data_IF_424079632790
#
_entry.id   IF_424079632790
#
_cell.length_a   1.000
_cell.length_b   1.000
_cell.length_c   1.000
_cell.angle_alpha   90.00
_cell.angle_beta   90.00
_cell.angle_gamma   90.00
#
_symmetry.space_group_name_H-M   'P 1'
#
loop_
_entity.id
_entity.type
_entity.pdbx_description
1 polymer ?
#
# COMPACT_ATOMS: atom_id res chain seq x y z
N UNK A 1 7.74 27.63 10.46
CA UNK A 1 6.95 26.19 10.65
C UNK A 1 5.94 25.84 11.56
N UNK A 2 5.02 25.37 10.60
CA UNK A 2 4.07 24.57 11.47
C UNK A 2 4.27 23.17 11.73
N UNK A 3 4.27 22.77 12.82
CA UNK A 3 3.84 21.40 12.96
C UNK A 3 2.79 20.50 12.73
N UNK A 4 3.04 19.93 11.61
CA UNK A 4 2.06 18.81 11.62
C UNK A 4 1.61 18.02 12.63
N UNK A 5 0.02 17.73 12.41
CA UNK A 5 0.01 16.89 13.95
C UNK A 5 0.26 15.41 13.63
N UNK A 6 0.79 15.19 14.55
CA UNK A 6 1.07 13.40 14.61
C UNK A 6 0.08 12.65 14.39
N UNK A 7 0.60 11.20 13.94
CA UNK A 7 -0.08 10.46 13.21
C UNK A 7 -1.18 9.95 14.46
N UNK A 8 -2.05 9.69 14.14
CA UNK A 8 -3.20 9.04 15.51
C UNK A 8 -3.04 8.12 15.43
N UNK A 9 -2.07 7.90 16.65
CA UNK A 9 -1.41 6.24 17.44
C UNK A 9 -2.90 5.37 17.79
N UNK A 10 -4.42 6.43 17.82
CA UNK A 10 -5.71 5.06 18.14
C UNK A 10 -5.55 4.17 17.32
N UNK A 11 -5.23 4.54 16.17
CA UNK A 11 -5.76 3.93 15.15
C UNK A 11 -4.80 2.28 14.96
N UNK A 12 -3.75 2.34 15.26
CA UNK A 12 -2.98 0.63 14.93
C UNK A 12 -3.76 -0.09 15.85
N UNK A 13 -4.39 0.67 16.97
CA UNK A 13 -5.25 -0.72 18.27
C UNK A 13 -6.05 -1.04 17.47
N UNK A 14 -7.23 0.66 16.64
CA UNK A 14 -8.28 0.15 16.13
C UNK A 14 -8.35 -0.68 14.84
N UNK A 15 -7.09 -1.15 14.31
CA UNK A 15 -7.26 -1.74 12.93
C UNK A 15 -6.96 -3.44 13.73
N UNK A 16 -6.46 -3.42 14.78
CA UNK A 16 -5.97 -4.72 14.71
C UNK A 16 -6.86 -5.70 15.94
N UNK A 17 -7.62 -4.58 16.21
CA UNK A 17 -9.01 -5.57 17.63
C UNK A 17 -10.28 -5.45 16.02
N UNK A 18 -10.65 -4.60 14.75
CA UNK A 18 -11.96 -4.61 14.28
C UNK A 18 -11.73 -5.33 13.16
N UNK A 19 -12.71 -6.24 12.44
CA UNK A 19 -12.98 -6.52 11.54
C UNK A 19 -12.84 -5.69 10.24
N UNK A 20 -11.78 -6.09 9.43
CA UNK A 20 -11.22 -5.49 8.41
C UNK A 20 -12.53 -4.43 7.59
N UNK A 21 -13.52 -5.27 7.48
CA UNK A 21 -14.85 -4.41 6.39
C UNK A 21 -15.45 -3.79 7.39
N UNK A 22 -15.11 -3.39 8.33
CA UNK A 22 -15.75 -2.00 9.05
C UNK A 22 -14.79 -0.81 8.98
N UNK A 23 -13.76 -1.16 8.45
CA UNK A 23 -12.54 0.00 7.98
C UNK A 23 -12.68 0.20 6.42
N UNK A 24 -13.91 -0.52 5.51
CA UNK A 24 -13.82 -0.39 4.34
C UNK A 24 -15.37 0.31 4.15
N UNK A 25 -15.06 1.40 3.12
CA UNK A 25 -15.94 2.47 2.70
C UNK A 25 -16.40 1.48 1.46
N UNK A 26 -15.31 1.50 0.26
CA UNK A 26 -15.55 1.41 -1.33
C UNK A 26 -15.11 0.12 -1.28
N UNK A 27 -15.14 -1.13 -1.98
CA UNK A 27 -14.40 -2.27 -2.45
C UNK A 27 -14.32 -2.10 -3.99
N UNK A 28 -13.17 -2.36 -4.57
CA UNK A 28 -13.33 -2.67 -6.03
C UNK A 28 -14.23 -4.00 -6.25
N UNK A 29 -14.03 -3.69 -7.33
CA UNK A 29 -14.50 -5.54 -8.48
C UNK A 29 -13.52 -6.31 -8.23
N UNK A 30 -14.09 -6.83 -7.66
CA UNK A 30 -13.03 -8.55 -7.58
C UNK A 30 -13.62 -9.38 -7.75
N UNK A 31 -13.04 -10.45 -8.80
CA UNK A 31 -13.18 -11.88 -8.49
C UNK A 31 -12.86 -12.92 -7.75
N UNK A 32 -13.43 -13.19 -6.59
CA UNK A 32 -12.50 -14.55 -5.76
C UNK A 32 -12.17 -15.39 -5.93
N UNK A 33 -12.99 -16.11 -7.55
CA UNK A 33 -12.77 -17.46 -7.80
C UNK A 33 -11.85 -17.37 -8.69
N UNK A 34 -10.94 -16.38 -8.34
CA UNK A 34 -9.71 -15.59 -9.91
C UNK A 34 -8.25 -15.62 -8.55
N UNK A 35 -7.75 -16.41 -9.11
CA UNK A 35 -5.91 -16.33 -8.45
C UNK A 35 -5.29 -15.56 -8.92
N UNK A 36 -4.88 -14.07 -8.83
CA UNK A 36 -4.07 -13.01 -9.31
C UNK A 36 -2.58 -13.65 -10.01
N UNK A 37 -2.22 -13.19 -10.66
CA UNK A 37 -0.71 -13.55 -10.44
C UNK A 37 -0.51 -11.97 -9.67
N UNK A 38 -0.19 -11.05 -9.97
CA UNK A 38 0.04 -10.27 -9.36
C UNK A 38 -0.90 -8.76 -8.85
N UNK A 39 -1.28 -8.05 -7.85
CA UNK A 39 -1.93 -7.32 -7.61
C UNK A 39 -1.12 -5.99 -7.02
N UNK A 40 -1.35 -4.65 -7.63
CA UNK A 40 -0.57 -3.56 -7.01
C UNK A 40 -1.46 -2.55 -6.13
N UNK A 41 -1.26 -2.01 -4.97
CA UNK A 41 -1.91 -1.24 -4.73
C UNK A 41 -1.43 0.20 -4.48
N UNK A 42 -1.99 0.83 -5.04
CA UNK A 42 -1.38 2.17 -5.92
C UNK A 42 -1.73 3.55 -4.17
N UNK A 43 -1.13 3.19 -3.79
CA UNK A 43 -1.29 4.50 -2.54
C UNK A 43 -1.62 5.65 -3.42
N UNK A 44 -2.75 6.54 -3.21
CA UNK A 44 -3.42 7.68 -3.74
C UNK A 44 -4.10 8.67 -2.79
N UNK A 45 -4.29 9.84 -3.13
CA UNK A 45 -5.25 10.39 -1.97
C UNK A 45 -6.21 11.23 -2.56
N UNK A 46 -7.18 11.55 -2.32
CA UNK A 46 -8.69 12.01 -2.92
C UNK A 46 -8.38 12.80 -3.90
N UNK A 47 -7.43 13.77 -4.20
CA UNK A 47 -7.63 14.83 -5.08
C UNK A 47 -6.54 14.02 -6.37
N UNK A 48 -5.53 13.27 -6.01
CA UNK A 48 -5.06 12.81 -7.17
C UNK A 48 -5.64 12.13 -8.71
N UNK A 49 -7.09 12.31 -8.65
CA UNK A 49 -8.14 11.97 -9.91
C UNK A 49 -7.30 11.82 -11.10
N UNK A 50 -6.34 12.64 -11.58
CA UNK A 50 -6.03 13.21 -13.07
C UNK A 50 -4.71 11.88 -13.04
N UNK A 51 -3.73 11.99 -12.18
CA UNK A 51 -2.64 10.59 -11.89
C UNK A 51 -3.12 9.26 -12.16
N UNK A 52 -4.46 8.88 -11.22
CA UNK A 52 -4.99 7.67 -11.26
C UNK A 52 -5.48 7.37 -12.32
N UNK A 53 -5.96 8.43 -13.43
CA UNK A 53 -6.29 7.88 -14.97
C UNK A 53 -5.11 8.27 -15.56
N UNK A 54 -3.92 9.04 -15.51
CA UNK A 54 -2.58 8.48 -16.43
C UNK A 54 -2.39 7.67 -15.99
N UNK A 55 -2.29 6.64 -14.89
CA UNK A 55 -1.88 5.03 -14.40
C UNK A 55 -2.54 4.12 -15.55
N UNK A 56 -4.47 4.41 -15.42
CA UNK A 56 -4.99 3.23 -16.06
C UNK A 56 -4.78 3.73 -17.65
N UNK A 57 -4.60 4.54 -18.44
CA UNK A 57 -4.22 4.97 -19.57
C UNK A 57 -3.13 4.63 -19.92
N UNK A 58 -1.78 4.31 -18.96
CA UNK A 58 -0.29 4.17 -19.34
C UNK A 58 -0.02 2.70 -19.06
N UNK A 59 0.52 2.42 -17.69
CA UNK A 59 1.21 1.00 -17.02
C UNK A 59 0.28 0.26 -16.64
N UNK A 60 -1.20 0.93 -16.04
CA UNK A 60 -2.08 -0.51 -15.74
C UNK A 60 -3.32 -0.62 -17.00
N UNK A 61 -2.80 -0.08 -18.29
CA UNK A 61 -3.44 -0.56 -19.01
C UNK A 61 -3.34 -2.13 -20.10
N UNK A 62 -4.25 -2.13 -20.81
CA UNK A 62 -4.03 -3.25 -22.38
C UNK A 62 -2.54 -3.26 -22.85
N UNK A 63 -1.51 -2.36 -22.34
CA UNK A 63 -0.52 -1.81 -23.09
C UNK A 63 0.50 -3.33 -22.10
N UNK A 64 -0.08 -3.26 -20.84
CA UNK A 64 0.59 -4.26 -20.02
C UNK A 64 -0.14 -6.12 -20.12
N UNK A 65 0.68 -7.36 -20.86
CA UNK A 65 0.02 -8.34 -21.22
C UNK A 65 -0.61 -9.05 -19.98
N UNK A 66 -0.49 -9.05 -18.71
CA UNK A 66 -0.89 -9.51 -17.14
C UNK A 66 -2.39 -8.29 -17.10
N UNK A 67 -2.34 -7.09 -17.19
CA UNK A 67 -3.44 -6.73 -17.25
C UNK A 67 -4.37 -6.67 -18.43
N UNK A 68 -3.88 -7.31 -19.79
CA UNK A 68 -4.68 -7.43 -21.00
C UNK A 68 -5.70 -8.68 -20.39
N UNK A 69 -4.70 -9.88 -19.88
CA UNK A 69 -5.18 -10.80 -19.49
C UNK A 69 -6.28 -10.78 -18.79
N UNK A 70 -6.20 -9.73 -17.97
CA UNK A 70 -6.82 -9.55 -16.35
C UNK A 70 -6.18 -10.88 -14.97
N UNK A 71 -5.26 -11.59 -15.34
CA UNK A 71 -4.20 -11.93 -14.32
C UNK A 71 -3.30 -10.82 -13.64
N UNK A 72 -3.50 -9.76 -13.85
CA UNK A 72 -3.02 -8.99 -12.81
C UNK A 72 -4.22 -7.97 -12.08
N UNK A 73 -4.16 -7.12 -11.55
CA UNK A 73 -4.93 -6.12 -10.38
C UNK A 73 -4.26 -4.64 -10.40
N UNK A 74 -4.83 -3.58 -10.51
CA UNK A 74 -4.38 -2.25 -10.04
C UNK A 74 -5.66 -1.98 -9.07
N UNK A 75 -5.30 -1.42 -8.11
CA UNK A 75 -6.01 -1.15 -6.99
C UNK A 75 -5.64 0.33 -6.72
N UNK A 76 -6.70 1.35 -6.43
CA UNK A 76 -6.53 2.74 -6.00
C UNK A 76 -6.51 2.41 -4.62
N UNK A 77 -5.72 3.04 -3.64
CA UNK A 77 -6.34 2.76 -2.22
C UNK A 77 -6.32 4.07 -1.96
N UNK A 78 -7.34 4.77 -1.26
CA UNK A 78 -7.82 5.55 -0.76
C UNK A 78 -8.23 5.89 -0.02
N UNK A 79 -8.14 7.24 1.40
CA UNK A 79 -8.84 7.51 2.76
C UNK A 79 -10.20 7.50 2.51
N UNK A 80 -10.79 8.39 3.75
CA UNK A 80 -12.11 8.79 3.70
C UNK A 80 -12.19 9.86 2.99
N UNK A 81 -13.21 10.13 1.99
CA UNK A 81 -13.54 11.31 1.00
C UNK A 81 -15.10 10.63 0.20
N UNK A 82 -15.46 12.09 0.18
CA UNK A 82 -16.68 11.85 -0.17
C UNK A 82 -16.63 12.70 -1.89
N UNK A 83 -14.99 12.91 -2.07
CA UNK A 83 -15.12 13.78 -4.03
C UNK A 83 -14.65 11.88 -4.71
N UNK A 84 -14.89 10.78 -3.94
CA UNK A 84 -13.52 9.67 -4.59
C UNK A 84 -15.12 8.72 -5.52
N UNK A 85 -16.55 8.75 -4.88
CA UNK A 85 -17.27 8.12 -4.61
C UNK A 85 -17.72 7.62 -6.57
N UNK A 86 -18.35 9.01 -7.06
CA UNK A 86 -17.93 8.84 -8.46
C UNK A 86 -17.15 7.97 -9.42
N UNK A 87 -15.83 8.75 -8.85
CA UNK A 87 -15.03 7.58 -9.42
C UNK A 87 -14.81 5.92 -9.44
N UNK A 88 -14.68 6.05 -7.82
CA UNK A 88 -14.72 4.77 -7.99
C UNK A 88 -16.41 3.60 -8.29
N UNK A 89 -17.01 4.37 -8.15
CA UNK A 89 -18.28 3.73 -8.94
C UNK A 89 -18.35 3.47 -10.64
N UNK A 90 -17.60 4.85 -11.25
CA UNK A 90 -17.18 4.55 -12.80
C UNK A 90 -15.74 3.27 -12.74
N UNK A 91 -15.29 3.33 -12.30
CA UNK A 91 -13.78 2.30 -12.46
C UNK A 91 -14.00 1.15 -11.70
N UNK A 92 -14.27 1.03 -10.68
CA UNK A 92 -14.84 -0.11 -10.04
C UNK A 92 -13.06 -0.62 -9.64
N UNK A 93 -12.41 0.25 -9.48
CA UNK A 93 -10.71 -0.04 -9.05
C UNK A 93 -10.64 0.59 -7.83
N UNK A 94 -11.03 1.35 -7.08
CA UNK A 94 -10.89 2.04 -5.45
C UNK A 94 -11.04 0.67 -4.75
N UNK A 95 -10.56 0.66 -3.62
CA UNK A 95 -10.34 0.80 -2.34
C UNK A 95 -10.34 1.58 -1.59
N UNK A 96 -11.60 2.47 -0.77
CA UNK A 96 -11.86 3.40 -0.04
C UNK A 96 -11.70 2.72 1.32
N UNK A 97 -10.84 3.37 2.50
CA UNK A 97 -10.48 2.92 3.85
C UNK A 97 -11.30 4.52 5.09
N UNK A 98 -12.17 3.40 5.64
CA UNK A 98 -11.90 5.24 6.53
C UNK A 98 -10.90 5.01 7.35
N UNK A 99 -10.38 5.72 6.71
CA UNK A 99 -9.02 6.13 7.29
C UNK A 99 -8.52 8.14 6.89
N UNK A 100 -8.95 9.12 8.09
CA UNK A 100 -9.07 10.27 6.95
C UNK A 100 -7.24 10.43 6.28
N UNK A 101 -7.67 11.54 5.48
CA UNK A 101 -6.74 11.29 4.29
C UNK A 101 -5.33 12.62 4.56
N UNK A 102 -4.23 12.02 5.18
CA UNK A 102 -3.06 12.56 5.70
C UNK A 102 -1.98 12.07 5.54
N UNK A 103 -1.20 12.57 5.29
CA UNK A 103 0.39 11.94 5.05
C UNK A 103 0.45 10.99 6.05
N UNK A 104 0.70 11.90 7.40
CA UNK A 104 0.42 11.14 8.66
C UNK A 104 0.06 9.60 9.07
N UNK A 105 -1.42 9.63 8.92
CA UNK A 105 -2.07 8.40 8.36
C UNK A 105 -1.68 7.50 7.21
N UNK A 106 -1.21 7.75 6.60
CA UNK A 106 -1.03 6.89 5.24
C UNK A 106 -0.56 5.38 5.38
N UNK A 107 0.28 5.43 6.37
CA UNK A 107 0.97 3.65 7.37
C UNK A 107 -0.78 3.17 7.81
N UNK A 108 -1.34 3.91 8.04
CA UNK A 108 -2.52 3.31 8.65
C UNK A 108 -3.59 2.37 7.59
N UNK A 109 -3.93 3.58 6.41
CA UNK A 109 -3.92 3.33 4.92
C UNK A 109 -3.50 2.28 4.29
N UNK A 110 -2.15 2.10 4.26
CA UNK A 110 -1.36 0.76 4.00
C UNK A 110 -1.54 -0.46 4.79
N UNK A 111 -1.51 -0.25 5.99
CA UNK A 111 -2.21 -1.31 6.93
C UNK A 111 -2.97 -2.00 6.79
N UNK A 112 -4.55 -0.92 6.46
CA UNK A 112 -5.46 -1.24 6.34
C UNK A 112 -5.85 -2.13 4.63
N UNK A 113 -5.12 -1.83 3.82
CA UNK A 113 -5.17 -1.83 2.61
C UNK A 113 -4.89 -3.57 2.43
N UNK A 114 -3.50 -3.72 3.03
CA UNK A 114 -2.89 -5.13 3.18
C UNK A 114 -3.94 -6.26 3.68
N UNK A 115 -4.71 -6.13 4.79
CA UNK A 115 -5.49 -6.52 5.60
C UNK A 115 -6.52 -7.23 5.01
N UNK A 116 -7.07 -5.83 4.09
CA UNK A 116 -8.15 -6.36 3.09
C UNK A 116 -8.33 -7.51 2.32
N UNK A 117 -6.93 -7.01 1.34
CA UNK A 117 -6.38 -8.02 -0.19
C UNK A 117 -5.71 -9.39 0.86
N UNK A 118 -5.50 -9.85 1.92
CA UNK A 118 -5.23 -10.92 2.61
C UNK A 118 -6.37 -11.44 2.47
N UNK A 119 -7.74 -10.99 2.77
CA UNK A 119 -8.89 -11.33 3.16
C UNK A 119 -9.61 -11.56 1.66
N UNK A 120 -9.51 -10.85 1.32
CA UNK A 120 -10.66 -10.79 -0.04
C UNK A 120 -9.69 -11.24 -1.19
N UNK A 121 -8.61 -10.99 -1.60
CA UNK A 121 -7.53 -11.51 -3.20
C UNK A 121 -6.59 -12.71 -3.00
N UNK A 122 -6.68 -13.87 -3.64
CA UNK A 122 -5.67 -14.60 -3.61
C UNK A 122 -4.75 -14.29 -4.62
N UNK A 123 -3.58 -14.19 -4.62
CA UNK A 123 -2.93 -13.69 -4.96
C UNK A 123 -1.09 -14.25 -4.60
N UNK A 124 0.07 -13.98 -6.24
CA UNK A 124 1.39 -14.34 -5.78
C UNK A 124 2.32 -13.56 -5.22
N UNK A 125 2.07 -12.23 -5.90
CA UNK A 125 2.76 -11.35 -5.97
C UNK A 125 1.68 -9.71 -4.97
N UNK A 126 1.85 -9.22 -4.01
CA UNK A 126 1.46 -7.89 -4.12
C UNK A 126 2.97 -7.01 -3.76
N UNK A 127 2.22 -5.45 -4.61
CA UNK A 127 2.89 -4.72 -4.83
C UNK A 127 2.58 -3.50 -4.32
N UNK A 128 2.95 -2.26 -3.34
CA UNK A 128 2.40 -1.33 -3.12
C UNK A 128 3.55 -0.56 -3.64
N UNK A 129 2.57 0.33 -4.37
CA UNK A 129 3.11 1.38 -5.73
C UNK A 129 2.78 2.75 -4.88
N UNK A 130 3.38 3.94 -5.19
CA UNK A 130 2.96 5.28 -5.14
C UNK A 130 2.04 6.02 -6.37
N UNK A 131 1.45 6.75 -6.26
CA UNK A 131 0.24 7.41 -7.25
C UNK A 131 1.42 8.05 -8.40
N UNK A 132 2.56 9.34 -7.88
CA UNK A 132 3.64 9.14 -8.86
C UNK A 132 4.81 8.49 -9.49
N UNK A 133 4.37 7.08 -9.89
CA UNK A 133 5.27 5.80 -10.07
C UNK A 133 5.28 5.08 -11.20
N UNK A 134 5.83 5.14 -11.73
CA UNK A 134 5.87 4.37 -13.11
C UNK A 134 6.06 2.77 -13.24
N UNK A 135 5.32 1.52 -13.44
CA UNK A 135 6.00 0.28 -12.95
C UNK A 135 5.93 -0.60 -14.42
N UNK A 136 6.55 -1.20 -14.92
CA UNK A 136 6.89 -2.07 -16.03
C UNK A 136 6.20 -3.51 -15.61
N UNK A 137 4.39 -3.91 -15.40
CA UNK A 137 4.34 -4.54 -14.57
C UNK A 137 4.86 -5.54 -15.32
N UNK A 138 5.00 -6.30 -17.05
CA UNK A 138 5.68 -7.67 -16.83
C UNK A 138 6.75 -8.02 -16.90
N UNK A 139 7.50 -7.05 -17.07
CA UNK A 139 8.86 -7.08 -16.25
C UNK A 139 9.09 -7.49 -15.28
N UNK A 140 8.30 -5.92 -14.33
CA UNK A 140 7.98 -6.64 -12.58
C UNK A 140 7.79 -7.81 -12.41
N UNK A 141 6.98 -8.64 -12.54
CA UNK A 141 6.47 -9.99 -12.37
C UNK A 141 7.85 -10.94 -12.66
N UNK A 142 7.81 -10.76 -14.05
CA UNK A 142 9.30 -12.16 -14.70
C UNK A 142 10.33 -11.67 -13.81
N UNK A 143 10.84 -10.68 -12.95
CA UNK A 143 11.64 -10.78 -12.20
C UNK A 143 11.32 -11.13 -10.63
N UNK A 144 10.07 -11.41 -10.06
CA UNK A 144 10.02 -11.92 -9.04
C UNK A 144 9.60 -13.10 -9.19
N UNK A 145 9.11 -13.54 -10.07
CA UNK A 145 9.60 -14.92 -10.60
C UNK A 145 10.83 -15.87 -10.17
N UNK A 146 11.88 -15.11 -11.24
CA UNK A 146 13.10 -15.57 -11.35
C UNK A 146 13.86 -15.54 -10.23
N UNK A 147 13.61 -14.62 -8.96
CA UNK A 147 13.32 -14.00 -7.75
C UNK A 147 13.02 -15.66 -6.94
N UNK A 148 12.06 -15.90 -6.77
CA UNK A 148 11.42 -17.22 -5.91
C UNK A 148 11.72 -18.38 -6.77
N UNK A 149 12.28 -18.43 -7.53
CA UNK A 149 12.86 -19.81 -8.28
C UNK A 149 13.72 -19.92 -7.75
N UNK A 150 15.09 -19.13 -6.86
CA UNK A 150 15.81 -19.24 -6.63
C UNK A 150 16.20 -18.98 -5.26
N UNK A 151 15.06 -18.47 -4.30
CA UNK A 151 15.24 -18.20 -3.06
C UNK A 151 13.50 -19.19 -2.65
N UNK A 152 14.09 -19.85 -1.56
CA UNK A 152 12.74 -20.51 -0.38
C UNK A 152 12.41 -19.80 0.89
N UNK A 153 11.42 -19.80 1.05
CA UNK A 153 10.88 -19.17 2.08
C UNK A 153 10.15 -17.65 2.16
N UNK A 154 9.70 -17.32 3.08
CA UNK A 154 9.00 -15.93 2.72
C UNK A 154 10.05 -14.70 3.27
N UNK A 155 9.81 -13.73 1.72
CA UNK A 155 10.66 -12.78 1.26
C UNK A 155 9.77 -11.11 1.15
N UNK A 156 10.56 -10.31 1.44
CA UNK A 156 10.33 -8.75 0.70
C UNK A 156 11.23 -8.17 0.12
N UNK A 157 11.02 -7.52 -1.38
CA UNK A 157 12.01 -7.09 -2.12
C UNK A 157 11.46 -5.95 -2.22
N UNK A 158 12.92 -4.68 -1.61
CA UNK A 158 12.66 -3.47 -1.55
C UNK A 158 14.25 -2.82 -1.03
N UNK A 159 14.33 -1.13 -1.66
CA UNK A 159 15.34 -0.40 -1.19
C UNK A 159 15.40 -0.41 0.00
N UNK A 160 16.59 -0.97 0.24
CA UNK A 160 16.96 -0.83 2.12
C UNK A 160 17.54 0.55 1.99
N UNK A 161 17.35 1.38 3.02
CA UNK A 161 18.36 3.04 3.58
C UNK A 161 18.92 1.67 4.40
N UNK A 162 19.69 1.58 4.70
CA UNK A 162 20.38 1.25 5.80
C UNK A 162 21.12 2.36 6.93
N UNK A 163 21.04 2.35 8.41
CA UNK A 163 21.07 3.43 9.14
C UNK A 163 20.68 4.87 9.02
N UNK A 164 19.58 5.14 8.36
CA UNK A 164 18.51 6.28 7.95
C UNK A 164 18.18 6.37 9.65
N UNK A 165 18.64 7.59 10.13
CA UNK A 165 17.97 7.85 11.48
C UNK A 165 16.88 8.65 11.31
N UNK A 166 15.99 8.71 12.17
CA UNK A 166 14.61 9.72 12.21
C UNK A 166 15.28 10.91 12.12
N UNK A 167 14.24 11.79 11.09
CA UNK A 167 14.39 13.39 11.15
C UNK A 167 14.20 13.74 12.59
N UNK A 168 15.03 14.72 13.35
CA UNK A 168 14.71 15.76 14.20
C UNK A 168 13.99 17.16 14.33
N UNK A 169 14.36 17.41 13.13
CA UNK A 169 14.36 18.72 12.41
C UNK A 169 12.97 19.20 12.21
N UNK A 170 12.28 20.18 13.41
CA UNK A 170 10.84 20.58 13.51
C UNK A 170 10.51 21.25 11.88
N UNK A 171 11.14 22.27 10.73
CA UNK A 171 10.83 22.58 10.01
C UNK A 171 10.78 21.55 8.52
N UNK A 172 11.05 20.20 9.06
CA UNK A 172 10.93 19.10 8.45
C UNK A 172 9.66 18.54 8.07
N UNK A 173 8.88 18.28 7.09
CA UNK A 173 7.91 17.28 6.48
C UNK A 173 7.89 16.05 7.44
N UNK A 174 9.44 15.60 7.72
CA UNK A 174 9.18 14.14 7.76
C UNK A 174 9.41 14.21 9.32
N UNK A 175 9.41 15.11 10.35
CA UNK A 175 9.82 15.11 11.77
C UNK A 175 9.55 13.77 12.57
N UNK A 176 10.43 13.15 13.16
CA UNK A 176 9.60 12.25 14.12
C UNK A 176 9.97 12.87 15.48
N UNK A 177 8.57 12.75 16.29
CA UNK A 177 9.03 13.61 17.60
C UNK A 177 9.54 12.17 18.41
N UNK A 178 10.16 12.47 19.47
CA UNK A 178 10.96 11.38 20.37
C UNK A 178 9.21 10.68 21.12
N UNK A 179 8.94 9.47 21.45
CA UNK A 179 8.33 8.41 21.63
C UNK A 179 9.32 7.99 22.63
N UNK A 180 9.01 6.74 23.82
CA UNK A 180 9.60 6.61 24.63
C UNK A 180 9.96 5.39 23.72
N UNK A 181 9.46 4.36 22.80
CA UNK A 181 10.03 3.26 22.18
C UNK A 181 10.63 3.15 20.59
N UNK A 182 11.84 4.24 20.70
CA UNK A 182 12.48 4.18 19.23
C UNK A 182 13.01 2.82 19.73
N UNK A 183 12.98 1.84 19.42
CA UNK A 183 13.93 0.86 18.47
C UNK A 183 14.44 0.94 17.84
N UNK A 184 16.20 0.98 18.06
CA UNK A 184 17.19 1.25 16.94
C UNK A 184 16.42 0.89 15.43
N UNK A 185 16.19 1.19 14.53
CA UNK A 185 15.73 1.00 13.10
C UNK A 185 16.68 -0.34 12.72
N UNK A 186 16.65 -1.19 12.71
CA UNK A 186 17.52 -2.14 12.28
C UNK A 186 17.57 -2.16 10.56
N UNK A 187 16.33 -1.78 10.15
CA UNK A 187 16.26 -1.64 8.40
C UNK A 187 14.83 -0.99 8.39
N UNK A 188 15.43 0.21 7.45
CA UNK A 188 14.42 1.45 7.07
C UNK A 188 14.00 0.44 5.56
N UNK A 189 12.97 0.78 5.13
CA UNK A 189 12.47 0.20 4.00
C UNK A 189 11.40 1.50 3.15
N UNK A 190 12.41 1.79 2.01
CA UNK A 190 12.21 3.18 1.45
C UNK A 190 11.66 2.52 0.04
N UNK A 191 10.17 2.76 -0.64
CA UNK A 191 10.16 2.57 -1.61
C UNK A 191 8.85 1.46 -1.81
N UNK A 192 8.45 1.19 -3.11
CA UNK A 192 7.41 0.59 -4.36
C UNK A 192 7.30 -0.52 -4.23
N UNK A 193 7.75 -1.66 -3.72
CA UNK A 193 7.75 -3.36 -3.54
C UNK A 193 7.90 -3.73 -2.15
N UNK A 194 6.92 -4.45 -2.22
CA UNK A 194 6.75 -5.40 -0.85
C UNK A 194 5.84 -6.63 -1.28
N UNK A 195 6.21 -7.48 -1.46
CA UNK A 195 5.98 -9.09 -1.31
C UNK A 195 5.02 -9.39 0.31
N UNK A 196 4.06 -9.64 0.29
CA UNK A 196 3.67 -10.42 1.59
C UNK A 196 3.02 -11.64 1.40
N UNK A 197 3.82 -12.77 1.30
CA UNK A 197 2.57 -13.95 1.41
C UNK A 197 1.94 -13.65 2.36
N UNK A 198 0.64 -14.68 2.19
CA UNK A 198 -0.38 -14.38 2.85
C UNK A 198 -0.14 -14.89 4.37
N UNK A 199 1.37 -14.80 4.43
CA UNK A 199 1.18 -15.58 6.48
C UNK A 199 2.34 -14.84 6.90
N UNK A 200 2.75 -13.78 6.04
CA UNK A 200 4.00 -12.25 6.86
C UNK A 200 3.30 -10.91 6.80
N UNK A 201 2.05 -11.16 6.52
CA UNK A 201 1.05 -9.50 6.64
C UNK A 201 1.02 -9.25 7.94
N UNK A 202 0.83 -9.76 8.91
CA UNK A 202 1.19 -9.86 10.41
C UNK A 202 1.81 -9.18 11.13
N UNK A 203 3.10 -9.37 10.72
CA UNK A 203 4.54 -9.15 11.04
C UNK A 203 5.48 -8.38 10.94
N UNK A 204 4.77 -7.49 9.83
CA UNK A 204 5.92 -5.78 9.03
C UNK A 204 4.78 -4.96 9.09
N UNK A 205 3.66 -4.83 9.54
CA UNK A 205 2.69 -3.70 9.77
C UNK A 205 3.11 -3.05 11.15
N UNK A 206 3.58 -3.96 11.84
CA UNK A 206 4.10 -3.81 13.27
C UNK A 206 5.05 -2.23 12.99
N UNK A 207 6.28 -2.84 12.26
CA UNK A 207 7.19 -2.27 12.11
C UNK A 207 6.96 -0.68 11.78
N UNK A 208 6.56 -0.38 10.41
CA UNK A 208 5.96 0.89 9.74
C UNK A 208 5.01 1.47 11.13
N UNK A 209 4.32 1.06 12.03
CA UNK A 209 3.35 1.78 13.12
C UNK A 209 4.24 2.10 14.01
N UNK A 210 4.75 1.37 14.83
CA UNK A 210 5.32 1.15 15.70
C UNK A 210 6.66 2.93 15.92
N UNK A 211 6.40 3.48 14.94
CA UNK A 211 8.04 4.17 14.42
C UNK A 211 7.45 5.89 14.18
N UNK A 212 6.28 5.98 13.85
CA UNK A 212 6.04 7.16 13.49
C UNK A 212 5.17 7.99 14.94
#
# INVERSE_FOLDING_TARGET
CSIPPPANQTLHKLINEQPIERLIITTPRINKATTYRMVLLVISGEYETKERNEIRTLWASVYSELQKSGESRVIFVVGRSQLINKEATSHGDILQIDIEETYRNMVYKIESSFRWLEENIETDFIAKIDSDTVVHIDRLYYHLKLYEQNNSGDWIACFISPHAAPIRDKCSSWLANKTRHILKLKVNIIGTFMKMTTRLIHFHITVMVLHM
#
